data_IF_876494086698
#
_entry.id   IF_876494086698
#
_cell.length_a   1.000
_cell.length_b   1.000
_cell.length_c   1.000
_cell.angle_alpha   90.00
_cell.angle_beta   90.00
_cell.angle_gamma   90.00
#
_symmetry.space_group_name_H-M   'P 1'
#
loop_
_entity.id
_entity.type
_entity.pdbx_description
1 polymer ?
#
# COMPACT_ATOMS: atom_id res chain seq x y z
N UNK A 1 44.22 37.59 -18.63
CA UNK A 1 43.54 37.76 -17.76
C UNK A 1 42.77 37.42 -17.82
N UNK A 2 42.27 36.40 -16.45
CA UNK A 2 41.10 35.95 -16.55
C UNK A 2 39.89 36.70 -15.72
N UNK A 3 38.85 36.92 -17.03
CA UNK A 3 37.41 37.37 -16.65
C UNK A 3 36.90 37.25 -15.11
N UNK A 4 36.88 38.16 -14.72
CA UNK A 4 35.68 38.08 -12.99
C UNK A 4 34.24 38.31 -13.44
N UNK A 5 34.02 37.75 -12.22
CA UNK A 5 32.31 37.69 -12.46
C UNK A 5 31.75 39.53 -12.14
N UNK A 6 30.57 39.36 -12.95
CA UNK A 6 30.18 40.63 -12.85
C UNK A 6 28.78 40.84 -11.77
N UNK A 7 28.52 42.20 -11.04
CA UNK A 7 27.83 42.24 -10.42
C UNK A 7 26.54 41.38 -10.08
N UNK A 8 26.07 42.20 -11.65
CA UNK A 8 24.53 40.98 -12.17
C UNK A 8 24.46 39.53 -11.84
N UNK A 9 25.27 39.08 -12.03
CA UNK A 9 25.56 37.60 -12.21
C UNK A 9 25.90 37.27 -10.71
N UNK A 10 26.13 38.03 -10.01
CA UNK A 10 26.54 37.89 -8.40
C UNK A 10 25.18 37.86 -8.00
N UNK A 11 24.91 39.04 -8.20
CA UNK A 11 23.26 38.83 -7.77
C UNK A 11 22.34 37.99 -8.16
N UNK A 12 22.34 37.17 -9.71
CA UNK A 12 21.49 36.07 -10.23
C UNK A 12 21.64 35.13 -9.47
N UNK A 13 23.44 34.66 -9.38
CA UNK A 13 23.25 33.26 -8.58
C UNK A 13 22.87 33.28 -6.75
N UNK A 14 23.11 34.40 -6.37
CA UNK A 14 22.47 34.66 -4.74
C UNK A 14 20.76 34.63 -5.17
N UNK A 15 20.23 35.08 -6.11
CA UNK A 15 18.74 35.17 -6.19
C UNK A 15 18.09 33.91 -6.33
N UNK A 16 18.87 32.99 -6.98
CA UNK A 16 18.77 31.63 -7.60
C UNK A 16 19.15 30.66 -5.78
N UNK A 17 20.43 30.79 -5.33
CA UNK A 17 20.50 30.13 -4.08
C UNK A 17 19.34 30.29 -2.53
N UNK A 18 19.13 31.57 -3.08
CA UNK A 18 17.71 32.25 -2.04
C UNK A 18 16.59 31.30 -2.35
N UNK A 19 16.45 30.94 -3.69
CA UNK A 19 15.13 30.55 -4.40
C UNK A 19 15.12 29.35 -3.91
N UNK A 20 15.53 28.25 -3.95
CA UNK A 20 16.23 26.75 -4.05
C UNK A 20 16.47 26.57 -2.64
N UNK A 21 16.38 27.37 -1.85
CA UNK A 21 16.81 27.49 -0.60
C UNK A 21 15.26 27.44 0.11
N UNK A 22 14.62 28.54 -0.25
CA UNK A 22 13.20 28.71 0.33
C UNK A 22 12.64 27.60 -0.06
N UNK A 23 13.13 26.94 -0.70
CA UNK A 23 11.86 25.52 -1.28
C UNK A 23 12.46 24.32 -0.41
N UNK A 24 13.75 24.18 -0.59
CA UNK A 24 14.79 23.17 0.13
C UNK A 24 14.11 22.70 1.85
N UNK A 25 14.00 23.86 2.81
CA UNK A 25 13.71 23.66 3.44
C UNK A 25 12.54 23.40 4.09
N UNK A 26 11.50 24.15 3.62
CA UNK A 26 9.77 23.00 3.93
C UNK A 26 10.11 21.47 3.86
N UNK A 27 10.34 21.58 2.70
CA UNK A 27 10.35 20.10 1.78
C UNK A 27 11.62 19.11 2.44
N UNK A 28 12.65 19.32 3.32
CA UNK A 28 13.15 18.75 4.49
C UNK A 28 12.78 18.68 5.30
N UNK A 29 12.14 19.21 5.93
CA UNK A 29 11.43 19.46 7.31
C UNK A 29 10.13 18.12 7.37
N UNK A 30 9.09 18.63 5.88
CA UNK A 30 8.78 17.37 5.81
C UNK A 30 9.01 15.97 5.61
N UNK A 31 10.26 15.81 4.98
CA UNK A 31 10.95 14.39 5.09
C UNK A 31 11.49 14.13 6.71
N UNK A 32 11.85 14.91 7.76
CA UNK A 32 11.91 14.38 8.39
C UNK A 32 11.00 14.20 9.60
N UNK A 33 9.52 14.68 9.48
CA UNK A 33 8.56 14.47 10.02
C UNK A 33 8.26 13.31 9.38
N UNK A 34 7.94 13.07 8.67
CA UNK A 34 7.53 11.14 8.17
C UNK A 34 9.36 10.57 8.40
N UNK A 35 10.23 10.52 8.25
CA UNK A 35 11.54 9.75 9.32
C UNK A 35 11.10 9.31 10.69
N UNK A 36 10.46 10.90 11.28
CA UNK A 36 10.49 10.64 13.00
C UNK A 36 9.41 9.75 13.45
N UNK A 37 7.82 10.10 12.28
CA UNK A 37 7.07 9.11 12.39
C UNK A 37 7.02 7.54 11.93
N UNK A 38 7.93 7.06 11.12
CA UNK A 38 8.12 6.17 10.46
C UNK A 38 9.03 5.35 12.26
N UNK A 39 9.79 6.23 12.81
CA UNK A 39 10.91 5.58 13.67
C UNK A 39 9.87 5.20 14.84
N UNK A 40 9.08 5.94 15.09
CA UNK A 40 7.79 5.96 15.87
C UNK A 40 7.15 4.81 16.40
N UNK A 41 6.26 4.15 14.77
CA UNK A 41 5.95 3.24 14.93
C UNK A 41 7.07 1.64 14.85
N UNK A 42 8.21 2.24 14.17
CA UNK A 42 9.30 1.17 14.65
C UNK A 42 9.95 0.76 15.81
N UNK A 43 10.12 1.61 16.99
CA UNK A 43 9.85 1.81 18.25
C UNK A 43 8.84 0.92 18.93
N UNK A 44 7.31 1.46 18.62
CA UNK A 44 5.92 1.20 19.36
C UNK A 44 6.39 -0.34 18.95
N UNK A 45 6.65 -1.13 17.98
CA UNK A 45 6.09 -2.29 17.89
C UNK A 45 7.26 -3.36 17.98
N UNK A 46 8.58 -2.52 18.21
CA UNK A 46 9.83 -3.05 18.69
C UNK A 46 9.38 -3.30 20.43
N UNK A 47 8.66 -2.28 21.03
CA UNK A 47 8.37 -2.44 22.56
C UNK A 47 7.39 -3.43 22.61
N UNK A 48 6.64 -3.79 22.23
CA UNK A 48 5.26 -4.00 22.02
C UNK A 48 5.82 -6.06 21.67
N UNK A 49 6.60 -5.82 20.92
CA UNK A 49 7.03 -7.75 20.73
C UNK A 49 8.13 -7.91 21.83
N UNK A 50 8.58 -7.15 22.50
CA UNK A 50 9.80 -7.09 23.47
C UNK A 50 8.65 -7.70 24.72
N UNK A 51 7.96 -6.90 25.24
CA UNK A 51 7.36 -6.80 26.28
C UNK A 51 6.50 -8.08 26.16
N UNK A 52 5.78 -8.72 25.12
CA UNK A 52 5.05 -9.81 24.66
C UNK A 52 6.21 -10.88 24.89
N UNK A 53 7.69 -11.17 24.54
CA UNK A 53 8.45 -11.86 24.79
C UNK A 53 9.05 -12.19 26.27
N UNK A 54 9.08 -10.87 26.78
CA UNK A 54 9.71 -11.29 28.40
C UNK A 54 8.14 -11.47 29.18
N UNK A 55 6.93 -11.73 28.72
CA UNK A 55 5.62 -11.60 29.39
C UNK A 55 6.15 -13.59 29.09
N UNK A 56 6.48 -14.29 27.85
CA UNK A 56 6.16 -15.48 27.16
C UNK A 56 7.06 -16.38 27.85
N UNK A 57 8.38 -15.38 28.06
CA UNK A 57 9.43 -16.01 28.77
C UNK A 57 9.32 -16.40 30.12
N UNK A 58 8.27 -15.86 31.32
CA UNK A 58 8.51 -15.41 32.25
C UNK A 58 9.29 -14.73 33.31
N UNK A 59 10.20 -13.65 32.84
CA UNK A 59 10.95 -13.35 32.76
C UNK A 59 10.68 -12.01 34.23
N UNK A 60 11.73 -12.11 35.19
CA UNK A 60 10.90 -11.62 36.33
C UNK A 60 9.78 -12.09 37.31
N UNK A 61 9.33 -13.52 37.03
CA UNK A 61 7.94 -13.94 37.42
C UNK A 61 7.17 -12.89 37.41
N UNK A 62 6.96 -11.87 36.25
CA UNK A 62 5.92 -10.92 36.29
C UNK A 62 5.02 -11.25 35.00
N UNK A 63 4.15 -10.10 35.24
CA UNK A 63 3.87 -9.95 33.63
C UNK A 63 4.14 -8.09 33.07
N UNK A 64 4.55 -8.07 31.63
CA UNK A 64 4.98 -7.15 31.10
C UNK A 64 4.73 -6.32 30.41
N UNK A 65 4.32 -5.12 30.18
CA UNK A 65 3.38 -4.16 29.35
C UNK A 65 4.23 -3.18 29.01
N UNK A 66 3.50 -2.16 28.09
CA UNK A 66 4.38 -1.04 27.12
C UNK A 66 3.53 -0.15 27.69
N UNK A 67 4.00 1.70 27.74
CA UNK A 67 3.30 2.57 27.98
C UNK A 67 3.91 3.14 26.57
N UNK A 68 2.82 3.44 25.56
CA UNK A 68 3.49 3.67 24.49
C UNK A 68 3.49 5.38 24.12
N UNK A 69 3.33 6.13 24.98
CA UNK A 69 3.16 7.18 25.18
C UNK A 69 4.38 7.79 25.69
N UNK A 70 4.86 6.75 26.79
CA UNK A 70 6.36 7.06 27.39
C UNK A 70 7.47 6.26 26.55
N UNK A 71 7.00 5.56 25.56
CA UNK A 71 8.17 4.26 25.18
C UNK A 71 8.53 3.64 25.82
N UNK A 72 8.20 2.79 27.03
CA UNK A 72 8.70 2.19 28.04
C UNK A 72 8.18 1.07 27.98
N UNK A 73 8.94 -0.46 28.15
CA UNK A 73 8.39 -1.46 28.43
C UNK A 73 8.58 -1.85 29.63
N UNK A 74 8.00 -2.28 30.47
CA UNK A 74 8.04 -2.43 32.28
C UNK A 74 7.85 -3.55 32.51
N UNK A 75 7.67 -3.82 33.56
CA UNK A 75 6.94 -5.23 34.39
C UNK A 75 5.78 -4.63 35.60
N UNK A 76 4.86 -5.32 35.97
CA UNK A 76 3.87 -4.67 37.20
C UNK A 76 2.47 -4.84 36.01
N UNK A 77 1.18 -4.65 37.06
CA UNK A 77 0.05 -5.10 37.01
C UNK A 77 -0.22 -3.45 36.08
N UNK A 78 0.15 -2.84 35.76
CA UNK A 78 0.28 -1.58 34.90
C UNK A 78 1.44 -0.67 35.24
N UNK A 79 1.28 0.68 33.81
CA UNK A 79 2.06 1.49 34.35
C UNK A 79 2.14 2.30 35.63
N UNK A 80 1.42 2.56 35.89
CA UNK A 80 1.54 3.59 37.12
C UNK A 80 1.97 2.57 38.31
N UNK A 81 1.77 1.67 38.43
CA UNK A 81 1.92 0.66 39.95
C UNK A 81 3.13 -0.40 39.27
N UNK A 82 3.76 0.12 38.00
CA UNK A 82 5.48 -0.89 37.86
C UNK A 82 6.28 -0.91 39.19
N UNK A 83 7.16 -1.48 38.45
CA UNK A 83 8.58 -1.29 39.18
C UNK A 83 9.59 -1.04 38.13
N UNK A 84 9.66 0.43 38.37
CA UNK A 84 10.93 1.15 37.21
C UNK A 84 12.13 0.77 37.46
N UNK A 85 12.32 -0.22 38.92
CA UNK A 85 13.96 -0.89 38.09
C UNK A 85 14.45 -1.43 36.99
N UNK A 86 12.96 -2.28 36.59
CA UNK A 86 13.15 -2.66 35.23
C UNK A 86 12.34 -2.20 34.18
N UNK A 87 12.34 -0.57 34.13
CA UNK A 87 11.74 0.16 33.01
C UNK A 87 12.98 0.19 31.95
N UNK A 88 12.48 -0.22 30.69
CA UNK A 88 13.38 -0.44 29.52
C UNK A 88 12.95 0.83 28.76
N UNK A 89 13.36 2.16 28.55
CA UNK A 89 13.01 3.28 27.74
C UNK A 89 13.36 3.46 26.62
N UNK A 90 12.80 3.58 25.64
CA UNK A 90 13.00 4.10 23.87
C UNK A 90 12.33 5.25 23.67
N UNK A 91 12.61 6.85 24.13
CA UNK A 91 11.11 7.40 24.08
C UNK A 91 11.23 7.96 22.72
N UNK A 92 9.60 8.47 22.18
CA UNK A 92 9.25 8.49 21.02
C UNK A 92 10.08 9.56 20.50
N UNK A 93 10.37 9.87 19.20
CA UNK A 93 10.94 11.55 18.83
C UNK A 93 9.68 12.58 19.08
N UNK A 94 10.17 13.58 19.67
CA UNK A 94 9.66 14.95 19.66
C UNK A 94 8.89 15.37 18.43
N UNK A 95 7.16 15.53 19.04
CA UNK A 95 6.52 16.07 17.71
C UNK A 95 5.49 15.15 17.26
N UNK A 96 5.60 13.62 18.29
CA UNK A 96 5.16 12.85 18.32
C UNK A 96 3.87 12.29 19.21
N UNK A 97 2.60 12.51 18.82
CA UNK A 97 1.41 12.42 19.74
C UNK A 97 0.91 11.06 19.44
N UNK A 98 0.30 10.49 20.68
CA UNK A 98 -0.62 8.92 20.59
C UNK A 98 -1.73 9.24 21.01
N UNK A 99 -2.40 8.73 20.38
CA UNK A 99 -3.47 8.30 20.69
C UNK A 99 -4.65 6.76 20.48
N UNK A 100 -5.46 6.78 21.08
CA UNK A 100 -6.05 5.05 21.04
C UNK A 100 -5.78 4.65 22.72
N UNK A 101 -5.42 3.19 22.57
CA UNK A 101 -4.51 2.67 23.18
C UNK A 101 -3.12 3.22 23.75
N UNK A 102 -2.98 3.73 25.18
CA UNK A 102 -1.62 4.07 25.15
C UNK A 102 -0.81 3.25 26.17
N UNK A 103 -1.60 2.09 26.38
CA UNK A 103 -0.71 1.13 27.39
C UNK A 103 -1.44 -0.38 27.32
N UNK A 104 -0.32 -1.33 26.97
CA UNK A 104 -0.92 -2.64 26.36
C UNK A 104 -0.04 -3.85 28.12
N UNK A 105 -0.49 -4.53 28.27
CA UNK A 105 -0.37 -5.30 29.07
C UNK A 105 -0.17 -7.04 28.43
N UNK A 106 0.56 -7.80 28.69
CA UNK A 106 0.42 -9.09 27.74
C UNK A 106 0.29 -9.96 29.09
N UNK A 107 -0.63 -11.38 28.76
CA UNK A 107 -0.30 -12.43 29.77
C UNK A 107 0.60 -13.31 29.94
N UNK A 108 1.05 -13.77 31.10
CA UNK A 108 1.70 -14.36 30.99
C UNK A 108 2.03 -16.00 30.39
N UNK A 109 3.37 -16.39 29.79
CA UNK A 109 3.11 -17.23 29.28
C UNK A 109 2.21 -17.25 27.53
N UNK A 110 0.91 -17.40 27.82
CA UNK A 110 0.64 -17.11 26.62
C UNK A 110 0.95 -15.65 25.69
N UNK A 111 1.14 -14.35 26.50
CA UNK A 111 1.37 -13.33 25.86
C UNK A 111 0.32 -12.40 25.10
N UNK A 112 -0.64 -13.03 25.62
CA UNK A 112 -1.90 -12.19 25.17
C UNK A 112 -2.20 -10.95 25.52
N UNK A 113 -2.37 -9.74 24.24
CA UNK A 113 -2.32 -8.30 24.86
C UNK A 113 -3.44 -7.97 25.33
N UNK A 114 -3.95 -7.27 25.98
CA UNK A 114 -5.00 -6.64 26.83
C UNK A 114 -4.64 -5.25 27.02
N UNK A 115 -5.38 -4.27 26.97
CA UNK A 115 -6.50 -4.93 25.95
C UNK A 115 -5.72 -4.57 24.47
N UNK A 116 -6.84 -4.98 23.43
CA UNK A 116 -7.19 -5.42 22.19
C UNK A 116 -7.84 -3.68 21.57
N UNK A 117 -7.00 -3.25 20.21
CA UNK A 117 -7.87 -2.03 19.95
C UNK A 117 -6.48 -1.34 19.15
N UNK A 118 -6.73 0.01 18.76
CA UNK A 118 -5.89 0.49 17.83
C UNK A 118 -4.97 1.83 18.38
N UNK A 119 -3.64 1.72 18.13
CA UNK A 119 -3.01 2.87 18.58
C UNK A 119 -2.73 3.67 16.95
N UNK A 120 -3.02 5.14 17.94
CA UNK A 120 -2.70 5.70 16.62
C UNK A 120 -1.50 7.29 17.06
N UNK A 121 -0.45 7.05 16.27
CA UNK A 121 0.64 7.93 16.17
C UNK A 121 0.35 8.68 15.60
N UNK A 122 0.40 9.79 15.53
CA UNK A 122 0.37 11.46 14.77
C UNK A 122 1.66 12.29 14.92
N UNK A 123 1.87 12.68 13.77
CA UNK A 123 2.72 13.78 13.47
C UNK A 123 3.16 15.02 13.70
N UNK A 124 3.03 16.32 14.08
CA UNK A 124 3.03 17.61 14.17
C UNK A 124 2.38 17.98 12.88
N UNK A 125 2.35 17.33 11.55
CA UNK A 125 2.20 17.56 10.17
C UNK A 125 0.61 17.82 10.48
N UNK A 126 -0.01 16.52 11.28
CA UNK A 126 -1.55 15.88 11.44
C UNK A 126 -1.58 14.25 10.39
N UNK A 127 0.15 14.00 9.80
CA UNK A 127 0.30 12.62 9.51
C UNK A 127 0.00 11.26 10.46
N UNK A 128 -0.76 10.42 9.79
CA UNK A 128 -0.77 9.26 10.68
C UNK A 128 -0.43 7.95 10.40
N UNK A 129 0.04 7.46 11.62
CA UNK A 129 0.23 5.59 11.63
C UNK A 129 -0.78 5.35 12.61
N UNK A 130 -1.38 3.84 12.24
CA UNK A 130 -2.00 2.82 12.92
C UNK A 130 -1.56 1.92 13.32
N UNK A 131 -1.02 1.37 14.51
CA UNK A 131 -0.41 0.02 14.81
C UNK A 131 -2.23 -1.07 15.87
N UNK A 132 -2.51 -1.82 15.28
CA UNK A 132 -3.70 -2.60 15.78
C UNK A 132 -3.18 -3.94 16.15
N UNK A 133 -3.73 -3.60 17.76
CA UNK A 133 -3.14 -4.67 18.39
C UNK A 133 -4.59 -5.58 18.36
N UNK A 134 -4.54 -6.89 18.26
CA UNK A 134 -5.76 -7.70 18.14
C UNK A 134 -5.14 -8.79 19.25
N UNK A 135 -6.45 -10.07 19.55
CA UNK A 135 -6.07 -11.24 20.61
C UNK A 135 -5.13 -12.31 19.94
N UNK A 136 -5.33 -12.04 18.79
CA UNK A 136 -3.77 -12.85 18.02
C UNK A 136 -2.54 -12.14 17.40
N UNK A 137 -2.22 -11.21 18.12
CA UNK A 137 -0.90 -10.91 18.20
C UNK A 137 -0.97 -9.20 17.50
N UNK A 138 0.03 -8.48 17.15
CA UNK A 138 0.12 -6.92 16.48
C UNK A 138 0.43 -7.43 15.23
N UNK A 139 -0.76 -6.59 14.77
CA UNK A 139 -0.72 -6.01 13.61
C UNK A 139 -0.32 -5.08 12.67
N UNK A 140 0.99 -4.40 12.37
CA UNK A 140 1.64 -3.58 11.63
C UNK A 140 0.37 -2.85 10.29
N UNK A 141 -0.21 -1.77 10.35
CA UNK A 141 -0.22 -1.37 9.55
C UNK A 141 0.15 -0.01 8.96
N UNK A 142 1.91 0.10 8.85
CA UNK A 142 2.74 1.12 8.71
C UNK A 142 1.88 2.15 7.48
N UNK A 143 1.48 1.37 6.90
CA UNK A 143 0.73 2.45 5.28
C UNK A 143 0.57 3.81 5.92
N UNK A 144 1.17 5.27 5.33
CA UNK A 144 0.51 6.13 5.90
C UNK A 144 -1.64 5.65 6.11
N UNK A 145 -1.81 6.55 6.94
CA UNK A 145 -3.86 6.39 6.72
C UNK A 145 -3.39 7.84 5.31
N UNK A 146 -3.83 7.09 3.98
CA UNK A 146 -3.94 8.36 2.90
C UNK A 146 -5.53 8.44 3.35
N UNK A 147 -5.83 10.04 3.77
CA UNK A 147 -7.04 10.14 3.80
C UNK A 147 -7.86 10.23 2.73
N UNK A 148 -7.76 10.29 1.22
CA UNK A 148 -7.61 9.75 0.20
C UNK A 148 -8.27 8.40 -0.38
N UNK A 149 -7.81 7.49 0.86
CA UNK A 149 -8.40 6.17 0.38
C UNK A 149 -9.68 5.89 0.61
N UNK A 150 -10.50 5.61 0.22
CA UNK A 150 -11.81 4.82 0.25
C UNK A 150 -11.74 3.64 0.59
N UNK A 151 -12.81 3.19 1.89
CA UNK A 151 -12.39 1.91 2.29
C UNK A 151 -13.79 0.48 0.97
N UNK A 152 -12.64 -0.32 1.50
CA UNK A 152 -13.67 -1.43 0.17
C UNK A 152 -13.08 -2.57 0.95
N UNK A 153 -13.97 -3.95 0.58
CA UNK A 153 -13.45 -5.18 1.17
C UNK A 153 -13.30 -6.19 -0.33
N UNK A 154 -12.29 -7.28 -0.10
CA UNK A 154 -11.97 -7.90 -1.38
C UNK A 154 -12.67 -8.98 -0.85
N UNK A 155 -13.42 -10.04 -1.81
CA UNK A 155 -13.61 -11.24 -1.95
C UNK A 155 -13.89 -12.12 -2.56
N UNK A 156 -13.31 -13.37 -2.86
CA UNK A 156 -13.03 -14.30 -3.82
C UNK A 156 -13.58 -13.50 -5.75
N UNK A 157 -11.86 -12.56 -5.49
CA UNK A 157 -11.88 -11.85 -6.79
C UNK A 157 -12.91 -10.50 -7.34
N UNK A 158 -14.08 -10.30 -6.14
CA UNK A 158 -14.90 -9.23 -6.05
C UNK A 158 -14.62 -8.34 -4.87
N UNK A 159 -14.67 -7.12 -5.51
CA UNK A 159 -14.31 -6.11 -4.79
C UNK A 159 -15.89 -5.32 -4.09
N UNK A 160 -16.08 -5.26 -3.11
CA UNK A 160 -17.29 -4.62 -2.27
C UNK A 160 -16.48 -3.39 -1.89
N UNK A 161 -17.30 -1.71 -2.54
CA UNK A 161 -17.11 -0.58 -2.44
C UNK A 161 -18.05 -0.08 -0.80
N UNK A 162 -17.03 0.31 0.22
CA UNK A 162 -17.60 0.38 1.80
C UNK A 162 -18.26 1.57 1.55
N UNK A 163 -17.72 3.28 0.90
CA UNK A 163 -18.30 3.89 0.76
C UNK A 163 -18.25 5.05 -0.64
N UNK A 164 -18.70 5.75 -0.46
CA UNK A 164 -19.06 6.37 -2.03
C UNK A 164 -17.00 6.86 -2.76
N UNK A 165 -17.06 6.44 -3.86
CA UNK A 165 -15.47 6.41 -4.27
C UNK A 165 -15.76 6.61 -5.47
N UNK A 166 -14.37 7.57 -5.86
CA UNK A 166 -13.77 7.55 -7.68
C UNK A 166 -12.95 6.02 -7.66
N UNK A 167 -13.52 5.39 -8.54
CA UNK A 167 -12.15 4.24 -9.14
C UNK A 167 -11.71 4.34 -10.75
N UNK A 168 -10.42 4.34 -10.27
CA UNK A 168 -9.28 4.46 -11.00
C UNK A 168 -8.26 3.06 -11.56
N UNK A 169 -8.54 2.79 -12.84
CA UNK A 169 -8.08 1.56 -13.46
C UNK A 169 -6.92 2.18 -14.35
N UNK A 170 -5.36 1.71 -13.68
CA UNK A 170 -4.45 1.87 -14.52
C UNK A 170 -3.44 0.94 -14.78
N UNK A 171 -3.66 0.85 -16.37
CA UNK A 171 -3.04 -0.92 -16.90
C UNK A 171 -1.24 -0.57 -16.65
N UNK A 172 -0.65 -1.35 -16.23
CA UNK A 172 0.78 -1.48 -16.30
C UNK A 172 1.59 -2.41 -16.90
N UNK A 173 0.85 -2.49 -17.39
CA UNK A 173 1.33 -3.50 -19.02
C UNK A 173 0.58 -4.78 -19.52
N UNK A 174 0.87 -5.18 -20.97
CA UNK A 174 0.02 -6.62 -21.49
C UNK A 174 1.05 -7.31 -21.72
N UNK A 175 1.36 -8.13 -21.88
CA UNK A 175 2.37 -9.48 -22.63
C UNK A 175 1.64 -10.32 -23.19
N UNK A 176 1.17 -10.99 -23.92
CA UNK A 176 0.43 -11.68 -24.32
C UNK A 176 0.55 -12.23 -26.03
N UNK A 177 1.07 -13.40 -26.39
CA UNK A 177 1.11 -13.58 -27.54
C UNK A 177 0.28 -15.39 -28.09
N UNK A 178 0.13 -15.49 -29.24
CA UNK A 178 -0.63 -16.79 -29.89
C UNK A 178 0.36 -18.09 -29.87
N UNK A 179 0.65 -18.22 -28.99
CA UNK A 179 1.89 -19.49 -28.55
C UNK A 179 3.48 -19.23 -29.08
N UNK A 180 4.16 -20.05 -28.54
CA UNK A 180 5.92 -19.27 -28.32
C UNK A 180 6.36 -18.08 -29.28
N UNK A 181 6.64 -17.37 -29.52
CA UNK A 181 7.03 -16.16 -30.24
C UNK A 181 6.04 -15.96 -31.26
N UNK A 182 4.83 -16.48 -30.45
CA UNK A 182 3.44 -15.78 -31.77
C UNK A 182 3.48 -14.36 -31.59
N UNK A 183 1.98 -14.63 -32.88
CA UNK A 183 1.82 -12.80 -32.89
C UNK A 183 0.75 -12.54 -31.74
N UNK A 184 0.89 -10.94 -31.57
CA UNK A 184 0.50 -10.87 -29.78
C UNK A 184 -0.81 -10.91 -29.49
N UNK A 185 -1.88 -11.38 -28.88
CA UNK A 185 -2.97 -11.12 -28.75
C UNK A 185 -3.47 -9.64 -28.16
N UNK A 186 -4.30 -9.07 -28.67
CA UNK A 186 -5.16 -8.03 -27.98
C UNK A 186 -6.02 -8.27 -27.06
N UNK A 187 -5.40 -7.49 -25.96
CA UNK A 187 -6.37 -7.40 -25.03
C UNK A 187 -7.26 -5.92 -24.61
N UNK A 188 -8.50 -6.37 -24.53
CA UNK A 188 -9.84 -5.51 -24.01
C UNK A 188 -10.22 -5.93 -22.90
N UNK A 189 -10.26 -4.27 -21.78
CA UNK A 189 -10.73 -4.68 -20.76
C UNK A 189 -11.98 -3.96 -21.04
N UNK A 190 -13.47 -4.75 -19.71
CA UNK A 190 -14.45 -4.17 -19.17
C UNK A 190 -14.59 -4.01 -17.80
N UNK A 191 -15.16 -3.32 -17.08
CA UNK A 191 -15.33 -3.20 -15.74
C UNK A 191 -16.81 -3.54 -15.20
N UNK A 192 -17.55 -3.70 -14.57
CA UNK A 192 -18.79 -3.67 -13.55
C UNK A 192 -18.78 -3.41 -12.45
N UNK A 193 -19.93 -2.49 -12.26
CA UNK A 193 -19.85 -1.81 -10.80
C UNK A 193 -21.19 -2.73 -10.03
N UNK A 194 -21.85 -3.10 -10.62
CA UNK A 194 -23.38 -3.64 -9.96
C UNK A 194 -22.97 -5.85 -10.35
N UNK A 195 -21.90 -5.85 -9.83
CA UNK A 195 -21.91 -7.62 -9.52
C UNK A 195 -22.05 -8.95 -11.01
N UNK A 196 -21.44 -7.96 -12.20
CA UNK A 196 -21.84 -8.24 -13.46
C UNK A 196 -23.11 -8.30 -14.16
N UNK A 197 -24.12 -7.69 -14.20
CA UNK A 197 -25.23 -7.19 -14.62
C UNK A 197 -25.11 -6.18 -15.86
N UNK A 198 -24.32 -5.39 -15.81
CA UNK A 198 -23.83 -4.73 -16.56
C UNK A 198 -22.48 -4.17 -16.74
N UNK A 199 -22.22 -4.10 -18.29
CA UNK A 199 -20.32 -3.89 -18.51
C UNK A 199 -19.93 -2.76 -18.87
N UNK A 200 -19.57 -1.84 -18.52
CA UNK A 200 -18.67 -0.78 -19.36
C UNK A 200 -17.30 -0.88 -19.89
N UNK A 201 -16.89 -0.86 -20.89
CA UNK A 201 -15.88 -0.52 -21.59
C UNK A 201 -14.99 0.14 -21.25
N UNK A 202 -13.40 -0.16 -20.99
CA UNK A 202 -12.54 0.49 -20.58
C UNK A 202 -11.62 0.66 -21.74
N UNK A 203 -11.29 2.02 -21.50
CA UNK A 203 -10.41 2.36 -22.59
C UNK A 203 -11.44 2.27 -24.06
N UNK A 204 -12.82 2.76 -23.84
CA UNK A 204 -13.31 2.78 -25.65
C UNK A 204 -12.35 1.19 -26.24
N UNK A 205 -12.98 0.15 -25.20
CA UNK A 205 -12.71 -1.29 -25.77
C UNK A 205 -11.50 -1.18 -26.80
N UNK A 206 -10.53 -0.53 -26.92
CA UNK A 206 -9.44 -0.73 -27.73
C UNK A 206 -8.44 -1.94 -26.98
N UNK A 207 -7.75 -2.18 -27.74
CA UNK A 207 -6.00 -2.70 -27.37
C UNK A 207 -5.38 -2.24 -26.06
N UNK A 208 -5.13 -2.85 -24.99
CA UNK A 208 -4.35 -2.33 -24.09
C UNK A 208 -2.78 -2.35 -23.89
N UNK A 209 -1.69 -1.82 -24.00
CA UNK A 209 -0.48 -2.40 -23.95
C UNK A 209 0.34 -1.45 -22.55
N UNK A 210 0.21 -1.00 -21.66
CA UNK A 210 0.27 0.06 -20.54
C UNK A 210 0.28 1.20 -20.66
N UNK A 211 -0.14 1.86 -19.28
CA UNK A 211 0.32 3.39 -19.39
C UNK A 211 -1.60 3.96 -19.17
N UNK A 212 -2.57 3.36 -20.13
CA UNK A 212 -3.96 3.13 -19.87
C UNK A 212 -4.51 3.70 -19.13
N UNK A 213 -5.18 4.96 -18.27
CA UNK A 213 -6.02 5.36 -16.97
C UNK A 213 -7.25 5.82 -17.95
N UNK A 214 -7.97 5.12 -16.59
CA UNK A 214 -9.97 5.42 -16.96
C UNK A 214 -10.28 5.45 -15.33
N UNK A 215 -11.02 6.50 -15.25
CA UNK A 215 -11.67 6.51 -13.89
C UNK A 215 -13.35 6.74 -13.87
N UNK A 216 -14.15 5.71 -12.96
CA UNK A 216 -15.50 6.05 -12.79
C UNK A 216 -15.62 6.41 -11.62
N UNK A 217 -16.05 7.98 -12.04
CA UNK A 217 -16.49 8.97 -10.80
C UNK A 217 -17.71 8.68 -9.91
N UNK A 218 -17.90 8.90 -8.61
CA UNK A 218 -19.24 8.42 -7.86
C UNK A 218 -19.67 7.09 -7.38
N UNK A 219 -18.87 6.53 -7.73
CA UNK A 219 -18.86 5.24 -7.51
C UNK A 219 -19.84 5.09 -6.40
N UNK A 220 -21.28 4.25 -5.75
CA UNK A 220 -21.69 4.22 -4.67
C UNK A 220 -21.29 3.35 -3.64
N UNK A 221 -21.17 3.49 -2.47
CA UNK A 221 -21.43 2.65 -1.59
C UNK A 221 -22.03 1.50 -1.77
N UNK A 222 -21.69 -0.09 -1.59
CA UNK A 222 -22.26 -1.18 -1.66
C UNK A 222 -21.75 -1.76 -3.01
N UNK A 223 -21.92 -1.02 -4.11
CA UNK A 223 -21.61 -1.42 -5.23
C UNK A 223 -20.31 -2.40 -5.64
N UNK A 224 -20.81 -3.60 -6.18
CA UNK A 224 -19.55 -4.51 -6.49
C UNK A 224 -18.84 -4.67 -7.98
N UNK A 225 -17.64 -4.87 -8.02
CA UNK A 225 -16.67 -4.21 -8.78
C UNK A 225 -16.19 -5.63 -9.15
N UNK A 226 -16.37 -5.82 -10.54
CA UNK A 226 -16.23 -6.87 -11.69
C UNK A 226 -14.74 -6.48 -12.53
N UNK A 227 -13.71 -7.04 -12.76
CA UNK A 227 -13.18 -7.19 -13.76
C UNK A 227 -12.89 -8.14 -15.06
N UNK A 228 -13.12 -7.87 -16.19
CA UNK A 228 -13.84 -8.55 -17.42
C UNK A 228 -11.86 -8.39 -18.32
N UNK A 229 -11.68 -9.43 -18.37
CA UNK A 229 -10.30 -9.08 -19.98
C UNK A 229 -11.19 -10.12 -21.12
N UNK A 230 -10.59 -9.67 -22.03
CA UNK A 230 -10.93 -10.21 -23.48
C UNK A 230 -9.68 -10.55 -24.24
N UNK A 231 -8.87 -11.83 -24.46
CA UNK A 231 -7.77 -11.81 -25.38
C UNK A 231 -8.37 -12.13 -26.60
N UNK A 232 -7.92 -11.47 -27.58
CA UNK A 232 -8.13 -11.54 -29.33
C UNK A 232 -7.38 -11.30 -30.26
N UNK A 233 -7.50 -12.45 -31.36
CA UNK A 233 -6.69 -12.54 -32.33
C UNK A 233 -7.36 -12.94 -33.38
N UNK A 234 -8.33 -11.84 -34.17
CA UNK A 234 -8.52 -12.11 -35.75
C UNK A 234 -9.67 -13.01 -35.19
N UNK A 235 -9.86 -13.88 -36.16
CA UNK A 235 -11.29 -15.26 -35.83
C UNK A 235 -10.02 -16.62 -35.01
N UNK A 236 -8.81 -16.04 -34.72
CA UNK A 236 -7.88 -17.75 -34.08
C UNK A 236 -7.81 -17.82 -32.96
N UNK A 237 -8.10 -16.70 -32.52
CA UNK A 237 -8.10 -16.82 -30.62
C UNK A 237 -9.15 -16.01 -30.12
N UNK A 238 -10.12 -16.01 -29.56
CA UNK A 238 -10.89 -15.49 -28.83
C UNK A 238 -11.23 -16.20 -26.88
N UNK A 239 -10.68 -15.41 -26.15
CA UNK A 239 -11.02 -15.88 -24.38
C UNK A 239 -11.32 -15.00 -23.82
N UNK A 240 -12.60 -15.27 -22.92
CA UNK A 240 -12.85 -14.09 -22.01
C UNK A 240 -12.83 -14.45 -20.79
N UNK A 241 -12.68 -13.88 -19.88
CA UNK A 241 -12.56 -14.09 -18.43
C UNK A 241 -12.84 -12.79 -17.28
N UNK A 242 -13.23 -13.18 -16.16
CA UNK A 242 -13.94 -12.37 -15.19
C UNK A 242 -13.06 -13.06 -13.97
N UNK A 243 -13.49 -11.66 -13.44
CA UNK A 243 -12.78 -11.87 -11.52
C UNK A 243 -14.08 -12.03 -10.81
N UNK A 244 -13.74 -13.30 -10.28
CA UNK A 244 -14.60 -14.02 -9.29
C UNK A 244 -15.49 -15.20 -9.67
N UNK A 245 -14.97 -15.33 -11.49
CA UNK A 245 -15.74 -16.50 -11.66
C UNK A 245 -15.02 -17.75 -11.41
N UNK A 246 -14.46 -17.83 -10.13
CA UNK A 246 -14.07 -18.82 -9.81
C UNK A 246 -12.64 -20.34 -10.72
N UNK A 247 -12.60 -19.16 -11.85
CA UNK A 247 -11.68 -19.73 -12.38
C UNK A 247 -9.75 -20.10 -12.01
N UNK A 248 -10.04 -18.54 -11.37
CA UNK A 248 -8.47 -18.08 -11.04
C UNK A 248 -7.73 -17.54 -12.17
N UNK A 249 -8.48 -16.88 -13.07
CA UNK A 249 -7.63 -16.55 -14.50
C UNK A 249 -7.37 -14.84 -14.14
N UNK A 250 -8.50 -14.47 -13.17
CA UNK A 250 -8.23 -12.80 -12.74
C UNK A 250 -7.64 -13.31 -11.38
N UNK A 251 -6.14 -12.81 -10.61
CA UNK A 251 -6.00 -12.84 -9.36
C UNK A 251 -5.63 -11.45 -8.57
N UNK A 252 -7.16 -11.17 -7.79
CA UNK A 252 -7.17 -9.69 -7.48
C UNK A 252 -5.62 -10.13 -5.59
N UNK A 253 -4.78 -8.62 -5.79
CA UNK A 253 -4.06 -8.70 -4.65
C UNK A 253 -3.77 -7.79 -3.90
N UNK A 254 -3.68 -7.03 -2.66
CA UNK A 254 -3.79 -6.19 -1.81
C UNK A 254 -1.93 -6.16 -1.50
N UNK A 255 -1.83 -4.87 -0.90
CA UNK A 255 -0.11 -4.92 -0.18
C UNK A 255 0.14 -5.65 0.51
N UNK A 256 1.38 -5.95 0.62
CA UNK A 256 2.12 -7.22 1.25
C UNK A 256 1.34 -8.28 1.07
N UNK A 257 0.54 -8.54 0.53
CA UNK A 257 -0.13 -9.94 0.06
C UNK A 257 1.09 -10.85 -0.86
N UNK A 258 0.60 -12.09 -0.91
CA UNK A 258 2.37 -13.09 -1.60
C UNK A 258 1.67 -12.78 -2.60
N UNK A 259 2.63 -13.14 -3.61
CA UNK A 259 2.26 -13.48 -5.31
C UNK A 259 2.08 -14.64 -5.93
N UNK A 260 1.35 -15.04 -7.07
CA UNK A 260 0.72 -16.60 -7.68
C UNK A 260 1.61 -17.65 -7.04
N UNK A 261 2.77 -17.20 -6.63
CA UNK A 261 3.73 -18.39 -6.34
C UNK A 261 3.92 -19.55 -7.57
N UNK A 262 4.07 -19.02 -8.77
CA UNK A 262 4.48 -19.39 -9.99
C UNK A 262 6.13 -19.60 -10.21
N UNK A 263 6.56 -20.51 -11.16
CA UNK A 263 8.01 -20.51 -11.13
C UNK A 263 8.78 -18.88 -11.68
N UNK A 264 7.69 -18.27 -12.19
CA UNK A 264 8.20 -17.12 -13.28
C UNK A 264 8.44 -16.02 -11.76
N UNK A 265 7.28 -16.01 -11.03
CA UNK A 265 7.65 -15.08 -10.30
C UNK A 265 8.76 -15.39 -8.99
N UNK A 266 9.22 -16.76 -9.12
CA UNK A 266 10.05 -17.32 -7.84
C UNK A 266 11.35 -16.50 -8.89
N UNK A 267 11.51 -16.32 -10.14
CA UNK A 267 12.27 -15.95 -10.57
C UNK A 267 12.59 -14.48 -11.26
N UNK A 268 12.80 -13.26 -10.20
CA UNK A 268 12.85 -12.00 -10.53
C UNK A 268 13.12 -11.23 -12.10
N UNK A 269 14.21 -11.96 -12.67
CA UNK A 269 14.58 -11.48 -13.56
C UNK A 269 13.71 -12.10 -14.87
N UNK A 270 12.95 -13.44 -14.90
CA UNK A 270 11.43 -13.27 -15.50
C UNK A 270 10.93 -12.16 -15.88
N UNK A 271 10.04 -11.64 -14.25
CA UNK A 271 9.31 -10.59 -14.60
C UNK A 271 9.13 -9.89 -15.78
N UNK A 272 8.23 -9.44 -16.19
CA UNK A 272 7.75 -8.32 -17.05
C UNK A 272 8.19 -7.07 -16.36
N UNK A 273 9.05 -5.97 -17.09
CA UNK A 273 9.40 -4.48 -16.23
C UNK A 273 8.32 -4.01 -15.55
N UNK A 274 7.41 -4.15 -16.28
CA UNK A 274 5.72 -3.49 -15.42
C UNK A 274 5.63 -4.03 -13.91
N UNK A 275 6.04 -5.64 -13.87
CA UNK A 275 5.90 -5.80 -12.48
C UNK A 275 6.50 -5.75 -11.74
N UNK A 276 7.83 -5.44 -11.85
CA UNK A 276 9.05 -5.58 -11.22
C UNK A 276 8.78 -4.08 -10.40
N UNK A 277 8.24 -3.23 -11.02
CA UNK A 277 7.72 -2.14 -9.87
C UNK A 277 6.65 -2.39 -8.91
N UNK A 278 5.94 -3.58 -9.08
CA UNK A 278 4.66 -3.52 -7.89
C UNK A 278 4.84 -5.13 -6.96
N UNK A 279 5.98 -5.34 -7.78
CA UNK A 279 6.34 -7.01 -6.73
C UNK A 279 7.44 -6.82 -6.41
N UNK A 280 7.66 -6.70 -4.92
CA UNK A 280 9.11 -6.65 -4.68
C UNK A 280 9.00 -8.02 -3.26
N UNK A 281 10.16 -8.80 -3.27
CA UNK A 281 10.85 -9.20 -2.67
C UNK A 281 9.57 -10.92 -2.14
N UNK A 282 8.92 -11.19 -3.38
CA UNK A 282 7.78 -12.14 -3.42
C UNK A 282 6.35 -11.37 -2.96
N UNK A 283 6.26 -10.26 -2.73
CA UNK A 283 5.42 -9.23 -2.47
C UNK A 283 4.67 -8.62 -2.81
N UNK A 284 3.17 -8.66 -2.89
CA UNK A 284 2.47 -7.22 -3.95
C UNK A 284 3.63 -5.83 -3.12
N UNK A 285 3.49 -4.95 -3.34
CA UNK A 285 4.14 -3.46 -3.03
C UNK A 285 3.66 -2.22 -3.99
N UNK A 286 2.08 -2.35 -2.96
CA UNK A 286 1.80 -1.09 -3.43
C UNK A 286 0.75 -0.37 -2.53
N UNK A 287 -0.20 0.69 -2.65
CA UNK A 287 -0.44 1.60 -1.50
C UNK A 287 -1.79 0.71 -1.09
N UNK A 288 -2.39 1.41 0.23
CA UNK A 288 -3.39 0.19 0.92
C UNK A 288 -4.76 0.45 0.26
N UNK A 289 -5.00 1.80 -0.50
CA UNK A 289 -6.24 1.85 -1.34
C UNK A 289 -6.04 1.24 -3.07
N UNK A 290 -5.10 0.57 -3.05
CA UNK A 290 -5.10 -0.20 -4.08
C UNK A 290 -4.96 -1.61 -4.27
N UNK A 291 -5.07 -2.03 -5.52
CA UNK A 291 -5.21 -3.38 -5.54
C UNK A 291 -4.85 -3.81 -7.15
N UNK A 292 -3.91 -4.51 -7.06
CA UNK A 292 -3.29 -5.47 -8.06
C UNK A 292 -3.65 -6.42 -9.07
N UNK A 293 -4.93 -6.52 -9.94
CA UNK A 293 -4.93 -7.12 -10.44
C UNK A 293 -4.13 -7.96 -11.86
N UNK A 294 -3.63 -9.19 -11.75
CA UNK A 294 -2.99 -10.03 -12.53
C UNK A 294 -3.60 -11.02 -13.81
N UNK A 295 -3.69 -11.19 -14.67
CA UNK A 295 -4.63 -11.64 -15.55
C UNK A 295 -4.23 -12.66 -16.23
N UNK A 296 -4.58 -14.00 -16.40
CA UNK A 296 -3.99 -14.93 -17.65
C UNK A 296 -5.26 -15.28 -18.63
N UNK A 297 -4.73 -15.45 -19.94
CA UNK A 297 -6.21 -15.24 -20.99
C UNK A 297 -5.63 -16.92 -21.40
N UNK A 298 -4.66 -17.43 -21.25
CA UNK A 298 -4.25 -18.92 -21.82
C UNK A 298 -4.44 -19.48 -20.64
N UNK A 299 -4.21 -21.39 -21.40
CA UNK A 299 -4.96 -22.15 -20.66
C UNK A 299 -4.17 -22.16 -18.52
N UNK A 300 -4.74 -22.43 -17.97
CA UNK A 300 -4.45 -22.65 -16.53
C UNK A 300 -3.90 -24.12 -16.41
N UNK A 301 -2.88 -24.43 -16.76
CA UNK A 301 -2.58 -25.84 -16.86
C UNK A 301 -0.68 -26.07 -15.86
N UNK A 302 -0.61 -25.19 -15.19
CA UNK A 302 0.63 -25.56 -14.30
C UNK A 302 1.61 -24.45 -15.17
N UNK A 303 1.63 -23.90 -16.62
CA UNK A 303 2.58 -23.16 -17.01
C UNK A 303 1.61 -21.29 -16.52
N UNK A 304 1.28 -21.07 -16.26
CA UNK A 304 0.08 -19.86 -15.75
C UNK A 304 1.55 -18.92 -15.20
N UNK A 305 1.59 -17.91 -16.15
CA UNK A 305 2.54 -16.67 -15.35
C UNK A 305 1.79 -15.33 -15.15
N UNK A 306 0.40 -15.55 -15.39
CA UNK A 306 -0.03 -14.06 -14.91
C UNK A 306 0.73 -12.85 -14.82
N UNK A 307 0.85 -13.02 -16.52
CA UNK A 307 1.75 -11.40 -16.95
C UNK A 307 0.69 -10.97 -18.38
N UNK A 308 -0.27 -12.48 -18.56
CA UNK A 308 -0.74 -11.29 -19.64
C UNK A 308 -1.14 -10.13 -19.84
N UNK A 309 -1.90 -9.75 -18.35
CA UNK A 309 -2.04 -8.28 -18.18
C UNK A 309 -1.93 -8.35 -16.69
N UNK A 310 -1.80 -6.77 -16.38
CA UNK A 310 -1.64 -6.11 -15.06
C UNK A 310 -2.22 -4.80 -15.06
N UNK A 311 -3.12 -4.92 -13.67
CA UNK A 311 -3.73 -3.90 -13.55
C UNK A 311 -3.61 -3.40 -12.61
N UNK A 312 -3.50 -1.78 -12.44
CA UNK A 312 -3.77 -1.15 -10.67
C UNK A 312 -5.26 -0.60 -10.81
N UNK A 313 -5.77 -0.85 -9.73
CA UNK A 313 -6.99 -0.67 -9.41
C UNK A 313 -7.10 0.28 -7.89
N UNK A 314 -7.69 1.67 -8.07
CA UNK A 314 -7.09 2.57 -6.93
C UNK A 314 -8.84 3.13 -6.38
N UNK A 315 -9.33 2.89 -5.57
CA UNK A 315 -10.53 3.71 -4.78
C UNK A 315 -10.54 4.89 -3.79
N UNK A 316 -10.65 6.02 -3.94
CA UNK A 316 -10.11 6.78 -3.64
C UNK A 316 -11.65 7.90 -2.92
N UNK A 317 -11.72 8.56 -2.11
CA UNK A 317 -12.71 9.44 -1.92
C UNK A 317 -12.85 10.48 -2.91
N UNK A 318 -14.11 10.89 -3.36
CA UNK A 318 -14.60 11.34 -4.49
C UNK A 318 -13.93 12.76 -4.83
N UNK A 319 -13.24 12.94 -5.76
CA UNK A 319 -12.43 14.52 -5.48
C UNK A 319 -13.53 15.34 -5.41
N UNK A 320 -14.30 15.52 -6.06
CA UNK A 320 -15.97 16.48 -5.70
C UNK A 320 -16.37 16.47 -4.08
N UNK A 321 -15.57 16.00 -3.55
CA UNK A 321 -16.20 16.44 -1.74
C UNK A 321 -14.09 17.37 -1.36
N UNK A 322 -14.05 17.57 -2.10
CA UNK A 322 -13.00 18.54 -1.71
C UNK A 322 -11.98 17.98 -0.84
N UNK A 323 -11.90 16.72 -0.62
CA UNK A 323 -10.93 15.76 0.39
C UNK A 323 -9.47 15.79 -0.31
N UNK A 324 -9.85 15.29 -1.70
CA UNK A 324 -8.89 14.66 -2.83
C UNK A 324 -9.12 15.78 -4.01
N UNK A 325 -7.72 15.71 -3.93
CA UNK A 325 -7.41 16.62 -5.10
C UNK A 325 -6.20 17.33 -5.21
N UNK A 326 -5.64 16.57 -6.57
CA UNK A 326 -4.46 17.29 -7.01
C UNK A 326 -3.11 16.71 -6.64
N UNK A 327 -2.84 15.49 -6.67
CA UNK A 327 -1.30 14.81 -6.54
C UNK A 327 -0.90 14.23 -8.15
N UNK A 328 -0.69 15.71 -8.87
CA UNK A 328 -0.18 14.67 -10.11
C UNK A 328 1.13 14.33 -9.80
N UNK A 329 0.93 12.97 -10.67
CA UNK A 329 1.86 12.10 -10.83
C UNK A 329 3.17 12.13 -11.05
N UNK A 330 3.95 13.11 -10.73
CA UNK A 330 5.08 13.90 -10.85
C UNK A 330 6.24 12.91 -10.42
N UNK A 331 5.90 11.77 -9.71
CA UNK A 331 7.12 10.97 -8.68
C UNK A 331 7.91 9.86 -9.53
N UNK A 332 7.24 9.54 -10.54
CA UNK A 332 7.63 8.92 -11.65
C UNK A 332 9.30 9.30 -11.82
N UNK A 333 9.82 10.44 -12.05
CA UNK A 333 11.14 10.70 -12.15
C UNK A 333 12.31 10.48 -11.17
N UNK A 334 12.95 9.15 -10.74
CA UNK A 334 13.41 8.90 -10.45
C UNK A 334 13.99 7.15 -10.54
N UNK A 335 15.23 7.17 -11.40
CA UNK A 335 16.41 6.12 -11.53
C UNK A 335 15.70 5.98 -13.18
N UNK A 336 16.37 6.50 -14.28
CA UNK A 336 17.11 5.82 -15.64
C UNK A 336 18.48 5.77 -14.73
#
# INVERSE_FOLDING_TARGET
MKKGFTAIETLLTLGIIAITAGMSVPMYQNYQIRSDLDLAVAQTLHNLASAQLKSQSGEEDGQWGVSIEDGTVFTGENYVTRDDDFDDTIALPIGISVFGITEVMYSRIDGIPSPAGEVIIEAENGERRIITISEDGIADNTDPIDPCAAAFTMNNGRITVAEKSDVSFKVLGSHVTYGNNGPEIQMHLSVSIDGGTTWEPLFGFKDVDGGEQYTIENVAANSTILLRAEGRRGWLFKKVTTSGDGSGRIKMLQNKHADPDTTIFRTPVKLKTFMKKVIKSRKVSIKSKQILSLIEIQDIDGSEDYQDAAILITLEKPASQGICGASSDDDDEMES
#
